data_IF_802502232449
#
_entry.id   IF_802502232449
#
_cell.length_a   1.000
_cell.length_b   1.000
_cell.length_c   1.000
_cell.angle_alpha   90.00
_cell.angle_beta   90.00
_cell.angle_gamma   90.00
#
_symmetry.space_group_name_H-M   'P 1'
#
loop_
_entity.id
_entity.type
_entity.pdbx_description
1 polymer ?
#
# COMPACT_ATOMS: atom_id res chain seq x y z
N UNK A 1 -2.78 -5.10 -1.47
CA UNK A 1 -2.79 -6.60 -0.79
C UNK A 1 -1.35 -6.08 -0.27
N UNK A 2 -1.57 -7.35 1.05
CA UNK A 2 -0.83 -7.40 2.35
C UNK A 2 -0.74 -9.05 1.57
N UNK A 3 0.89 -9.14 2.21
CA UNK A 3 1.73 -10.75 2.90
C UNK A 3 1.52 -10.94 4.44
N UNK A 4 1.49 -11.78 4.90
CA UNK A 4 1.73 -12.00 6.26
C UNK A 4 2.98 -13.32 6.33
N UNK A 5 4.21 -12.67 6.95
CA UNK A 5 4.89 -13.73 7.78
C UNK A 5 5.11 -13.62 9.03
N UNK A 6 5.95 -14.82 9.55
CA UNK A 6 5.73 -15.01 10.82
C UNK A 6 7.65 -15.12 11.47
N UNK A 7 7.60 -13.86 11.96
CA UNK A 7 9.21 -13.82 12.56
C UNK A 7 9.30 -14.64 13.66
N UNK A 8 8.49 -15.05 15.11
CA UNK A 8 8.41 -15.96 15.53
C UNK A 8 7.13 -16.31 16.16
N UNK A 9 6.66 -17.18 17.04
CA UNK A 9 5.56 -17.41 17.49
C UNK A 9 4.39 -16.61 18.07
N UNK A 10 5.23 -15.10 18.28
CA UNK A 10 4.32 -14.42 18.62
C UNK A 10 4.97 -12.77 17.81
N UNK A 11 5.50 -13.33 16.97
CA UNK A 11 5.83 -11.41 15.96
C UNK A 11 5.47 -12.03 14.48
N UNK A 12 4.36 -11.29 14.35
CA UNK A 12 3.89 -11.06 12.70
C UNK A 12 4.29 -10.40 12.11
N UNK A 13 4.83 -9.89 10.90
CA UNK A 13 5.28 -9.43 10.05
C UNK A 13 4.16 -9.51 8.71
N UNK A 14 4.04 -7.66 8.22
CA UNK A 14 3.49 -7.74 7.17
C UNK A 14 3.61 -7.12 6.07
N UNK A 15 4.02 -7.43 5.03
CA UNK A 15 4.60 -7.10 3.89
C UNK A 15 3.43 -6.29 2.49
N UNK A 16 3.79 -5.23 1.78
CA UNK A 16 2.98 -4.81 0.50
C UNK A 16 3.10 -6.04 -0.35
N UNK A 17 2.62 -6.77 -0.93
CA UNK A 17 2.87 -6.98 -2.31
C UNK A 17 3.20 -6.22 -3.51
N UNK A 18 4.02 -6.48 -4.56
CA UNK A 18 4.43 -5.63 -5.52
C UNK A 18 3.06 -5.42 -6.25
N UNK A 19 1.86 -6.11 -6.50
CA UNK A 19 0.58 -6.18 -7.17
C UNK A 19 0.38 -4.69 -5.93
N UNK A 20 0.16 -5.04 -4.60
CA UNK A 20 -0.17 -4.13 -3.79
C UNK A 20 0.65 -2.75 -3.90
N UNK A 21 1.90 -2.43 -4.25
CA UNK A 21 2.44 -1.10 -4.50
C UNK A 21 1.79 -0.59 -5.66
N UNK A 22 1.43 -1.06 -6.77
CA UNK A 22 1.28 -0.87 -8.13
C UNK A 22 -0.50 0.38 -7.58
N UNK A 23 -1.05 -1.07 -6.93
CA UNK A 23 -2.28 0.00 -6.62
C UNK A 23 -2.03 1.33 -6.00
N UNK A 24 -1.13 1.47 -5.11
CA UNK A 24 -0.80 2.30 -4.12
C UNK A 24 -0.54 3.53 -5.09
N UNK A 25 0.29 3.52 -6.49
CA UNK A 25 0.62 4.62 -6.95
C UNK A 25 -0.06 4.69 -7.74
N UNK A 26 -0.98 4.07 -8.03
CA UNK A 26 -2.41 3.97 -9.35
C UNK A 26 -3.46 5.11 -8.01
N UNK A 27 -3.44 4.90 -7.30
CA UNK A 27 -4.03 5.93 -6.33
C UNK A 27 -3.69 6.97 -5.98
N UNK A 28 -2.38 7.16 -5.66
CA UNK A 28 -1.27 8.68 -5.45
C UNK A 28 -1.63 8.64 -6.81
N UNK A 29 -1.39 8.38 -7.78
CA UNK A 29 -1.74 9.04 -9.12
C UNK A 29 -3.07 9.83 -9.59
N UNK A 30 -4.33 8.77 -8.97
CA UNK A 30 -5.53 9.48 -9.01
C UNK A 30 -6.20 10.48 -8.42
N UNK A 31 -5.16 10.52 -6.81
CA UNK A 31 -5.40 11.63 -5.96
C UNK A 31 -4.99 13.01 -6.49
N UNK A 32 -3.73 12.83 -6.86
CA UNK A 32 -3.21 14.24 -7.25
C UNK A 32 -4.01 14.80 -8.43
N UNK A 33 -4.42 14.07 -9.50
CA UNK A 33 -5.49 14.37 -10.32
C UNK A 33 -6.36 15.21 -9.87
N UNK A 34 -7.28 15.01 -9.16
CA UNK A 34 -9.05 14.60 -8.48
C UNK A 34 -8.84 15.35 -7.39
N UNK A 35 -8.27 14.87 -6.14
CA UNK A 35 -8.11 15.26 -4.81
C UNK A 35 -6.96 16.47 -4.26
N UNK A 36 -6.39 17.30 -5.35
CA UNK A 36 -6.11 18.59 -5.05
C UNK A 36 -6.31 19.59 -5.71
N UNK A 37 -8.04 19.78 -6.15
CA UNK A 37 -8.33 21.16 -6.78
C UNK A 37 -8.38 22.07 -6.03
N UNK A 38 -7.82 22.41 -4.77
CA UNK A 38 -7.82 23.80 -3.89
C UNK A 38 -6.73 24.31 -2.94
N UNK A 39 -6.39 25.33 -3.57
CA UNK A 39 -5.56 26.30 -2.95
C UNK A 39 -5.86 27.43 -3.67
#
# INVERSE_FOLDING_TARGET
>A
MLEKGELDKRTNYYQVTQRGQREIEARREWEDQYVSPET
#
